data_IF_389754715459
#
_entry.id   IF_389754715459
#
_cell.length_a   1.000
_cell.length_b   1.000
_cell.length_c   1.000
_cell.angle_alpha   90.00
_cell.angle_beta   90.00
_cell.angle_gamma   90.00
#
_symmetry.space_group_name_H-M   'P 1'
#
loop_
_entity.id
_entity.type
_entity.pdbx_description
1 polymer ?
#
# COMPACT_ATOMS: atom_id res chain seq x y z
N UNK A 1 -18.82 -8.76 21.29
CA UNK A 1 -18.87 -7.82 20.44
C UNK A 1 -18.44 -8.22 19.11
N UNK A 2 -19.15 -6.84 18.29
CA UNK A 2 -19.44 -7.03 16.89
C UNK A 2 -17.67 -7.22 16.30
N UNK A 3 -17.79 -7.57 15.43
CA UNK A 3 -16.46 -8.12 14.95
C UNK A 3 -16.56 -6.72 13.42
N UNK A 4 -15.23 -5.67 13.85
CA UNK A 4 -15.47 -4.44 12.89
C UNK A 4 -15.36 -4.25 11.93
N UNK A 5 -14.45 -5.74 11.19
CA UNK A 5 -14.15 -6.09 10.17
C UNK A 5 -13.94 -7.73 10.50
N UNK A 6 -14.00 -8.32 8.79
CA UNK A 6 -14.16 -9.81 9.05
C UNK A 6 -13.91 -10.21 7.56
N UNK A 7 -12.90 -11.24 7.61
CA UNK A 7 -12.01 -12.07 6.48
C UNK A 7 -12.94 -13.12 5.70
N UNK A 8 -13.41 -13.02 4.35
CA UNK A 8 -13.98 -14.23 3.79
C UNK A 8 -13.09 -15.84 4.06
N UNK A 9 -13.79 -16.66 4.30
CA UNK A 9 -13.24 -18.19 3.88
C UNK A 9 -12.40 -18.26 2.94
N UNK A 10 -13.07 -17.65 1.98
CA UNK A 10 -12.02 -17.82 0.34
C UNK A 10 -10.93 -17.37 0.46
N UNK A 11 -10.00 -16.55 1.53
CA UNK A 11 -8.81 -16.37 1.40
C UNK A 11 -8.61 -17.87 2.16
N UNK A 12 -8.92 -18.67 2.43
CA UNK A 12 -7.46 -20.19 3.03
C UNK A 12 -7.98 -20.00 4.91
N UNK A 13 -6.94 -20.76 4.83
CA UNK A 13 -6.40 -21.14 6.56
C UNK A 13 -6.35 -20.00 6.79
N UNK A 14 -6.52 -19.71 8.04
CA UNK A 14 -6.62 -19.17 8.70
C UNK A 14 -5.90 -18.99 10.61
N UNK A 15 -5.24 -18.27 11.28
CA UNK A 15 -4.88 -18.11 12.37
C UNK A 15 -5.46 -17.38 13.42
N UNK A 16 -5.77 -16.94 14.63
CA UNK A 16 -6.56 -15.90 14.98
C UNK A 16 -7.18 -15.02 13.95
N UNK A 17 -8.50 -15.90 13.09
CA UNK A 17 -8.76 -15.01 12.52
C UNK A 17 -8.38 -14.31 11.55
N UNK A 18 -7.48 -14.43 11.17
CA UNK A 18 -6.36 -13.62 9.93
C UNK A 18 -5.61 -14.82 8.99
N UNK A 19 -6.19 -14.99 7.27
CA UNK A 19 -5.87 -15.30 6.88
C UNK A 19 -4.45 -15.70 6.99
N UNK A 20 -3.61 -16.92 6.54
CA UNK A 20 -2.12 -16.66 6.21
C UNK A 20 -1.62 -15.94 5.30
N UNK A 21 -2.17 -15.91 4.26
CA UNK A 21 -2.26 -14.89 2.61
C UNK A 21 -1.78 -13.66 3.26
N UNK A 22 -2.48 -12.79 4.41
CA UNK A 22 -2.37 -11.21 4.67
C UNK A 22 -1.17 -11.04 4.96
N UNK A 23 -0.42 -11.62 5.92
CA UNK A 23 1.16 -11.45 6.08
C UNK A 23 2.08 -11.65 4.55
N UNK A 24 1.95 -12.11 4.14
CA UNK A 24 2.42 -12.48 2.91
C UNK A 24 2.48 -11.08 1.88
N UNK A 25 1.16 -10.67 2.03
CA UNK A 25 0.76 -9.40 1.26
C UNK A 25 0.89 -8.05 1.96
N UNK A 26 0.80 -8.16 2.91
CA UNK A 26 2.14 -7.23 3.94
C UNK A 26 3.42 -7.23 3.31
N UNK A 27 4.20 -8.26 3.48
CA UNK A 27 5.57 -7.98 2.91
C UNK A 27 5.79 -7.62 1.20
N UNK A 28 5.08 -8.23 0.80
CA UNK A 28 4.56 -7.78 -0.59
C UNK A 28 4.70 -6.59 -0.86
N UNK A 29 3.70 -5.47 -0.33
CA UNK A 29 3.98 -4.37 -0.12
C UNK A 29 4.45 -3.60 0.68
N UNK A 30 5.00 -3.47 1.51
CA UNK A 30 6.09 -3.34 2.40
C UNK A 30 7.58 -3.19 1.58
N UNK A 31 7.79 -4.10 1.01
CA UNK A 31 9.22 -4.18 0.01
C UNK A 31 9.87 -3.25 -0.67
N UNK A 32 8.74 -2.81 -1.32
CA UNK A 32 8.77 -1.86 -2.61
C UNK A 32 8.85 -0.57 -2.14
N UNK A 33 7.99 -0.18 -0.88
CA UNK A 33 7.53 0.84 -0.31
C UNK A 33 8.69 1.24 0.58
N UNK A 34 9.48 0.02 1.01
CA UNK A 34 10.41 0.59 2.08
C UNK A 34 11.87 0.75 1.01
N UNK A 35 12.27 0.26 -0.28
CA UNK A 35 12.74 0.60 -1.35
C UNK A 35 13.14 2.11 -1.70
N UNK A 36 11.54 2.62 -1.95
CA UNK A 36 11.56 3.94 -2.62
C UNK A 36 11.82 4.78 -1.44
N UNK A 37 11.14 4.88 -0.36
CA UNK A 37 11.67 5.56 1.32
C UNK A 37 12.75 5.53 1.25
N UNK A 38 13.52 4.84 1.63
CA UNK A 38 15.14 4.53 1.57
C UNK A 38 15.78 5.40 0.89
N UNK A 39 15.35 5.75 -0.80
CA UNK A 39 15.95 6.30 -1.58
C UNK A 39 16.12 7.78 -1.48
N UNK A 40 14.66 8.11 -0.42
CA UNK A 40 13.66 9.41 -0.90
C UNK A 40 13.77 10.56 0.34
N UNK A 41 13.16 9.98 1.33
CA UNK A 41 13.08 9.65 2.60
C UNK A 41 14.13 10.10 3.63
N UNK A 42 15.59 9.22 3.48
CA UNK A 42 16.13 10.04 4.28
C UNK A 42 16.15 10.08 6.00
N UNK A 43 15.88 10.55 6.28
CA UNK A 43 15.41 10.53 7.65
C UNK A 43 14.20 10.49 8.06
N UNK A 44 13.72 10.30 7.09
CA UNK A 44 11.80 10.28 7.03
C UNK A 44 11.48 8.90 6.57
N UNK A 45 12.28 7.92 6.64
CA UNK A 45 11.88 6.64 5.91
C UNK A 45 10.90 6.05 6.32
N UNK A 46 10.70 6.24 7.63
CA UNK A 46 9.27 5.40 8.55
C UNK A 46 8.10 5.80 8.12
N UNK A 47 8.00 7.33 7.68
CA UNK A 47 6.79 7.84 7.80
C UNK A 47 6.05 8.07 6.10
N UNK A 48 7.41 7.91 5.33
CA UNK A 48 7.31 8.56 3.78
C UNK A 48 6.94 6.72 3.12
N UNK A 49 7.50 5.78 3.88
CA UNK A 49 6.95 4.45 3.37
C UNK A 49 5.62 4.09 3.92
N UNK A 50 4.90 4.46 5.14
CA UNK A 50 3.98 4.45 5.66
C UNK A 50 3.00 5.14 4.75
N UNK A 51 3.21 6.51 4.30
CA UNK A 51 2.26 6.97 3.19
C UNK A 51 1.90 6.58 2.28
N UNK A 52 3.36 5.73 1.44
CA UNK A 52 3.38 4.60 0.10
C UNK A 52 2.35 3.41 0.33
N UNK A 53 2.20 2.64 1.90
CA UNK A 53 1.57 1.65 1.67
C UNK A 53 0.20 2.19 1.84
N UNK A 54 -0.09 3.05 2.73
CA UNK A 54 -1.61 3.81 2.92
C UNK A 54 -2.17 3.80 1.49
N UNK A 55 -1.12 4.69 0.71
CA UNK A 55 -1.24 5.01 -0.37
C UNK A 55 -1.97 3.85 -1.60
N UNK A 56 -1.24 3.00 -1.15
CA UNK A 56 -0.97 1.52 -2.26
C UNK A 56 -2.38 0.87 -1.32
N UNK A 57 -3.18 1.09 -0.14
CA UNK A 57 -3.99 1.06 0.15
C UNK A 57 -5.50 1.05 -0.35
N UNK A 58 -5.49 2.39 -0.37
CA UNK A 58 -6.47 2.97 -1.32
C UNK A 58 -7.01 2.78 -2.77
N UNK A 59 -6.30 1.66 -3.06
CA UNK A 59 -6.54 0.66 -4.27
C UNK A 59 -6.73 -0.39 -3.70
N UNK A 60 -6.33 -1.15 -3.30
CA UNK A 60 -6.17 -2.51 -2.43
C UNK A 60 -7.84 -2.68 -1.74
N UNK A 61 -7.99 -1.79 -0.76
CA UNK A 61 -9.15 -2.20 -0.51
C UNK A 61 -10.79 -2.10 -0.56
N UNK A 62 -11.12 -1.06 -1.68
CA UNK A 62 -11.81 -1.04 -2.41
C UNK A 62 -12.09 -2.27 -3.18
N UNK A 63 -11.25 -2.69 -4.16
CA UNK A 63 -10.86 -3.96 -4.97
C UNK A 63 -11.33 -5.28 -4.08
N UNK A 64 -10.80 -5.42 -2.90
CA UNK A 64 -10.85 -6.76 -1.91
C UNK A 64 -12.03 -6.20 -1.16
N UNK A 65 -12.99 -5.25 -0.83
CA UNK A 65 -14.02 -5.53 -0.31
C UNK A 65 -15.03 -5.47 -1.44
N UNK A 66 -14.68 -4.94 -2.38
CA UNK A 66 -15.91 -5.74 -3.93
C UNK A 66 -15.97 -6.97 -4.48
N UNK A 67 -14.50 -7.82 -4.28
CA UNK A 67 -14.54 -9.03 -4.78
C UNK A 67 -15.09 -9.53 -3.25
N UNK A 68 -15.23 -9.67 -2.56
CA UNK A 68 -16.03 -10.10 -1.01
C UNK A 68 -14.69 -10.62 -0.25
N UNK A 69 -13.71 -10.18 -0.24
CA UNK A 69 -12.69 -10.89 0.55
C UNK A 69 -12.57 -10.66 1.65
N UNK A 70 -12.93 -9.33 2.10
CA UNK A 70 -13.52 -8.94 3.09
C UNK A 70 -14.41 -8.07 3.52
N UNK A 71 -14.96 -7.77 4.52
CA UNK A 71 -15.73 -6.63 4.87
C UNK A 71 -15.89 -5.53 6.07
N UNK A 72 -16.09 -4.32 6.22
CA UNK A 72 -16.04 -3.27 7.26
C UNK A 72 -17.44 -2.90 7.61
N UNK A 73 -17.45 -2.89 8.99
CA UNK A 73 -18.93 -2.42 9.45
C UNK A 73 -18.18 -0.92 9.84
N UNK A 74 -18.95 0.18 8.98
CA UNK A 74 -19.07 1.62 9.13
C UNK A 74 -19.39 2.40 10.16
N UNK A 75 -18.81 3.14 11.12
CA UNK A 75 -19.66 3.57 11.92
C UNK A 75 -19.65 4.74 11.82
N UNK A 76 -18.76 5.83 11.43
CA UNK A 76 -18.76 6.66 11.13
C UNK A 76 -17.74 7.61 9.76
N UNK A 77 -16.86 8.11 10.05
CA UNK A 77 -16.28 9.23 8.84
C UNK A 77 -15.54 7.70 8.37
N UNK A 78 -15.89 7.56 6.58
CA UNK A 78 -15.35 7.00 5.61
C UNK A 78 -14.35 7.50 4.72
N UNK A 79 -13.66 6.63 3.63
CA UNK A 79 -12.53 7.42 2.59
C UNK A 79 -13.12 8.16 1.58
N UNK A 80 -12.64 9.13 1.35
CA UNK A 80 -13.14 9.85 -0.10
C UNK A 80 -13.87 8.60 -1.18
N UNK A 81 -15.09 8.89 -1.56
CA UNK A 81 -15.32 7.78 -2.85
C UNK A 81 -15.22 6.21 -2.57
N UNK A 82 -15.38 6.17 -1.14
CA UNK A 82 -15.03 4.43 -1.08
C UNK A 82 -16.22 4.32 0.77
N UNK A 83 -17.47 4.83 0.60
CA UNK A 83 -18.54 4.27 1.20
C UNK A 83 -18.33 2.97 2.72
N UNK A 84 -17.77 2.09 1.90
CA UNK A 84 -17.59 0.63 2.47
C UNK A 84 -16.80 0.50 3.61
N UNK A 85 -15.54 1.97 3.11
CA UNK A 85 -14.09 1.38 4.09
C UNK A 85 -13.91 2.70 5.00
N UNK A 86 -14.21 2.39 6.37
CA UNK A 86 -13.71 3.35 7.02
C UNK A 86 -12.63 4.42 7.50
N UNK A 87 -12.66 5.51 7.43
CA UNK A 87 -11.23 6.43 7.76
C UNK A 87 -10.44 6.45 8.69
N UNK A 88 -10.89 5.48 9.38
CA UNK A 88 -10.07 4.42 10.33
C UNK A 88 -9.34 3.69 10.00
N UNK A 89 -9.73 2.88 8.88
CA UNK A 89 -8.24 1.95 8.03
C UNK A 89 -7.73 2.85 7.66
N UNK A 90 -7.26 4.07 6.64
CA UNK A 90 -6.12 4.81 6.79
C UNK A 90 -5.36 4.95 7.75
N UNK A 91 -5.55 5.46 9.02
CA UNK A 91 -5.21 5.34 9.94
C UNK A 91 -4.44 4.13 10.85
N UNK A 92 -4.83 3.27 10.73
CA UNK A 92 -4.40 2.21 10.78
C UNK A 92 -3.47 1.63 10.10
N UNK A 93 -3.50 1.98 8.83
CA UNK A 93 -2.00 1.31 8.12
C UNK A 93 -1.34 2.12 7.88
N UNK A 94 -1.70 3.42 8.41
CA UNK A 94 -0.13 4.44 8.72
C UNK A 94 0.87 4.34 10.05
N UNK A 95 -0.35 4.25 11.10
CA UNK A 95 0.59 3.85 11.95
C UNK A 95 1.15 2.63 12.02
N UNK A 96 0.56 1.25 11.54
CA UNK A 96 0.79 0.17 11.66
C UNK A 96 2.53 -0.07 10.40
N UNK A 97 1.98 1.03 9.59
CA UNK A 97 2.90 1.31 8.09
C UNK A 97 4.25 1.80 8.79
N UNK A 98 3.75 2.84 9.70
CA UNK A 98 5.52 3.16 10.42
C UNK A 98 6.08 2.36 11.22
N UNK A 99 5.21 1.55 12.42
CA UNK A 99 6.17 0.68 12.77
C UNK A 99 6.93 -0.33 12.65
N UNK A 100 6.14 -0.95 11.04
CA UNK A 100 6.58 -1.97 10.13
C UNK A 100 7.95 -1.27 9.07
N UNK A 101 7.90 -0.50 8.51
CA UNK A 101 9.08 0.34 8.15
C UNK A 101 9.68 0.95 8.82
N UNK A 102 9.83 1.09 10.55
CA UNK A 102 10.86 1.27 10.92
C UNK A 102 11.57 -0.16 11.70
N UNK A 103 10.98 -0.83 12.10
CA UNK A 103 11.58 -2.15 11.71
C UNK A 103 12.41 -2.84 10.96
N UNK A 104 11.47 -2.86 9.84
CA UNK A 104 12.28 -3.26 8.24
C UNK A 104 13.43 -2.12 8.61
N UNK A 105 13.64 -1.08 8.41
CA UNK A 105 14.63 -0.40 8.11
C UNK A 105 16.01 -0.49 8.80
N UNK A 106 15.71 -1.16 10.53
CA UNK A 106 16.85 -1.23 11.17
C UNK A 106 16.89 -3.08 10.71
N UNK A 107 15.84 -3.58 10.80
CA UNK A 107 16.28 -5.06 11.12
C UNK A 107 16.99 -5.51 9.75
N UNK A 108 16.64 -5.15 8.31
CA UNK A 108 17.44 -5.39 7.11
C UNK A 108 18.69 -4.48 6.96
N UNK A 109 19.33 -5.01 5.96
CA UNK A 109 20.78 -4.58 5.63
C UNK A 109 20.08 -3.38 4.63
N UNK A 110 21.29 -2.34 4.94
CA UNK A 110 21.16 -1.19 4.19
C UNK A 110 22.13 -0.84 2.82
N UNK A 111 23.35 -2.47 2.95
CA UNK A 111 24.19 -2.32 2.39
C UNK A 111 23.78 -2.46 0.64
N UNK A 112 24.28 -1.61 0.45
CA UNK A 112 23.83 -1.68 -1.49
C UNK A 112 24.92 -3.28 -1.79
N UNK A 113 23.67 -4.14 -2.37
CA UNK A 113 24.66 -5.54 -3.11
C UNK A 113 25.68 -5.04 -3.72
N UNK A 114 26.96 -5.51 -3.37
CA UNK A 114 28.04 -5.22 -3.82
C UNK A 114 28.16 -5.97 -5.18
N UNK A 115 26.81 -6.40 -5.98
CA UNK A 115 26.33 -6.90 -7.49
C UNK A 115 25.24 -6.60 -8.20
N UNK A 116 25.29 -5.43 -7.72
CA UNK A 116 24.46 -4.86 -9.05
C UNK A 116 22.63 -5.38 -8.59
N UNK A 117 22.42 -5.28 -7.56
CA UNK A 117 20.97 -6.00 -7.15
C UNK A 117 19.81 -5.04 -8.14
N UNK A 118 19.00 -5.16 -9.17
CA UNK A 118 18.44 -4.17 -9.69
C UNK A 118 17.17 -3.60 -8.70
N UNK A 119 16.78 -2.73 -8.52
CA UNK A 119 15.58 -2.16 -8.07
C UNK A 119 14.41 -2.27 -9.11
N UNK A 120 14.63 -2.57 -10.29
CA UNK A 120 13.14 -2.44 -11.54
C UNK A 120 12.13 -3.47 -10.98
N UNK A 121 12.37 -4.36 -10.08
CA UNK A 121 10.84 -5.08 -9.42
C UNK A 121 10.48 -3.91 -8.48
N UNK A 122 11.18 -2.94 -7.71
CA UNK A 122 9.80 -2.28 -6.81
C UNK A 122 9.56 -1.41 -7.80
N UNK A 123 10.31 -0.39 -8.39
CA UNK A 123 9.78 -0.05 -9.75
C UNK A 123 8.60 -0.31 -10.42
N UNK A 124 8.80 -1.69 -10.92
CA UNK A 124 7.41 -2.52 -11.52
C UNK A 124 6.54 -2.15 -10.49
N UNK A 125 6.51 -2.99 -9.64
CA UNK A 125 5.69 -3.20 -8.62
C UNK A 125 4.64 -1.90 -8.21
N UNK A 126 5.75 -0.52 -8.29
CA UNK A 126 5.30 0.41 -7.64
C UNK A 126 4.46 1.55 -9.21
N UNK A 127 5.34 1.25 -9.87
CA UNK A 127 4.09 1.83 -11.50
C UNK A 127 3.20 1.16 -11.82
N UNK A 128 3.52 -0.41 -11.93
CA UNK A 128 2.05 -1.37 -12.17
C UNK A 128 0.44 -1.10 -11.28
N UNK A 129 0.90 -0.92 -9.85
CA UNK A 129 -0.18 -0.63 -9.10
C UNK A 129 -0.93 0.56 -8.70
N UNK A 130 0.25 1.71 -9.05
CA UNK A 130 -0.74 2.68 -9.91
C UNK A 130 -1.03 3.07 -11.10
N UNK A 131 -0.34 2.61 -12.34
CA UNK A 131 -1.43 2.77 -13.07
C UNK A 131 -2.67 1.35 -13.69
N UNK A 132 -2.24 0.52 -13.22
CA UNK A 132 -3.61 -0.19 -12.81
C UNK A 132 -4.78 -0.32 -11.92
N UNK A 133 -4.22 0.26 -10.86
CA UNK A 133 -5.00 1.08 -10.16
C UNK A 133 -6.01 1.99 -10.75
N UNK A 134 -5.72 3.00 -11.63
CA UNK A 134 -5.76 4.13 -12.17
C UNK A 134 -6.90 3.26 -12.96
N UNK A 135 -6.20 2.50 -14.08
CA UNK A 135 -6.70 2.32 -15.22
C UNK A 135 -7.83 1.31 -14.64
N UNK A 136 -7.60 0.63 -13.56
CA UNK A 136 -8.93 -0.45 -13.33
C UNK A 136 -10.10 0.55 -12.78
N UNK A 137 -10.05 1.20 -11.85
CA UNK A 137 -11.14 2.06 -11.69
C UNK A 137 -11.73 2.96 -12.59
N UNK A 138 -11.05 3.25 -13.65
CA UNK A 138 -11.46 3.50 -14.57
C UNK A 138 -12.23 3.81 -15.25
N UNK A 139 -11.46 2.35 -16.30
CA UNK A 139 -12.16 1.96 -17.35
C UNK A 139 -12.85 0.18 -16.73
N UNK A 140 -12.59 -0.79 -15.60
CA UNK A 140 -13.11 -1.29 -15.66
C UNK A 140 -14.42 -1.73 -14.30
N UNK A 141 -14.07 -1.18 -13.41
CA UNK A 141 -15.26 -1.04 -12.37
C UNK A 141 -15.80 0.00 -12.14
N UNK A 142 -15.91 1.25 -13.01
CA UNK A 142 -16.65 2.25 -13.04
C UNK A 142 -16.33 2.91 -12.06
N UNK A 143 -15.33 3.08 -10.99
CA UNK A 143 -14.98 4.19 -9.92
C UNK A 143 -14.34 4.96 -9.93
N UNK A 144 -15.03 5.86 -11.00
CA UNK A 144 -14.13 7.41 -11.25
C UNK A 144 -13.41 8.29 -10.02
N UNK A 145 -14.07 8.53 -9.11
CA UNK A 145 -13.88 8.73 -7.64
C UNK A 145 -12.61 8.18 -7.59
N UNK A 146 -12.74 6.94 -7.27
CA UNK A 146 -11.69 6.12 -6.84
C UNK A 146 -10.05 6.38 -7.35
N UNK A 147 -10.35 6.14 -8.76
CA UNK A 147 -9.51 6.48 -9.73
C UNK A 147 -8.81 7.89 -9.56
N UNK A 148 -9.46 8.80 -9.44
CA UNK A 148 -8.93 10.17 -9.45
C UNK A 148 -8.12 10.38 -7.93
N UNK A 149 -8.92 10.01 -6.83
CA UNK A 149 -8.39 10.43 -5.41
C UNK A 149 -7.29 9.40 -5.10
N UNK A 150 -6.97 8.40 -5.28
CA UNK A 150 -5.91 7.15 -4.60
C UNK A 150 -5.24 7.54 -5.70
N UNK A 151 -5.41 7.54 -7.57
CA UNK A 151 -4.46 7.99 -8.28
C UNK A 151 -3.89 9.00 -8.17
N UNK A 152 -4.21 10.41 -7.73
CA UNK A 152 -3.54 11.70 -7.49
C UNK A 152 -2.78 11.54 -5.92
N UNK A 153 -3.26 10.73 -5.20
CA UNK A 153 -1.97 10.69 -3.89
C UNK A 153 -1.30 9.74 -3.69
N UNK A 154 -1.27 8.64 -5.03
CA UNK A 154 -0.35 7.21 -4.92
C UNK A 154 0.32 7.93 -5.79
N UNK A 155 -0.02 8.90 -7.17
CA UNK A 155 0.77 9.78 -7.93
C UNK A 155 2.17 10.35 -7.20
N UNK A 156 1.55 11.31 -6.42
CA UNK A 156 2.10 12.52 -6.38
C UNK A 156 3.33 11.97 -4.75
N UNK A 157 3.22 10.66 -4.08
CA UNK A 157 4.38 9.95 -3.20
C UNK A 157 5.12 9.20 -4.65
N UNK A 158 4.82 9.00 -5.96
CA UNK A 158 5.83 8.16 -6.57
C UNK A 158 6.57 9.05 -7.14
N UNK A 159 6.18 10.45 -7.83
CA UNK A 159 6.65 11.09 -8.15
C UNK A 159 8.34 11.79 -8.31
N UNK A 160 8.50 12.18 -6.39
CA UNK A 160 10.03 11.96 -6.42
C UNK A 160 10.85 11.23 -5.96
N UNK A 161 10.45 9.81 -6.09
CA UNK A 161 11.22 8.43 -6.32
C UNK A 161 11.62 8.51 -7.85
N UNK A 162 10.38 8.34 -8.65
CA UNK A 162 10.90 8.50 -9.94
C UNK A 162 11.78 9.33 -10.44
N UNK A 163 11.52 10.60 -10.38
CA UNK A 163 12.13 11.76 -10.47
C UNK A 163 14.27 11.16 -10.51
N UNK A 164 13.82 11.15 -9.17
CA UNK A 164 14.93 10.68 -8.37
C UNK A 164 15.98 9.38 -9.18
N UNK A 165 15.28 8.87 -9.54
CA UNK A 165 15.27 7.14 -9.97
C UNK A 165 15.97 7.58 -11.28
N UNK A 166 15.60 7.77 -12.25
CA UNK A 166 15.34 7.92 -13.62
C UNK A 166 15.67 9.37 -13.98
N UNK A 167 15.79 10.26 -13.48
CA UNK A 167 16.24 11.94 -14.02
C UNK A 167 17.23 12.37 -13.06
N UNK A 168 17.23 12.25 -11.20
CA UNK A 168 18.22 12.64 -11.04
C UNK A 168 19.53 12.01 -11.00
N UNK A 169 20.34 12.35 -11.47
CA UNK A 169 21.39 11.53 -11.59
C UNK A 169 22.14 12.04 -9.98
N UNK A 170 23.17 11.59 -9.57
CA UNK A 170 23.89 11.73 -8.44
C UNK A 170 24.92 13.20 -8.98
#
# INVERSE_FOLDING_TARGET
EPQLYTYSDTLGPKIFSVPLVVPFAWVMIAHPCLVAARRIGKSWVFLYGALLMMAWDLFLDPLMVSAGRWTWVVTGSHIPFQPEIPLSNAFGWLLSGMLLMTLLHFLTPRDRRKNGGSLITADLLLFWTWFSGVVGNLFFFSRPGIAVFSGLILGALLVPYFFNRWVGRP
#
